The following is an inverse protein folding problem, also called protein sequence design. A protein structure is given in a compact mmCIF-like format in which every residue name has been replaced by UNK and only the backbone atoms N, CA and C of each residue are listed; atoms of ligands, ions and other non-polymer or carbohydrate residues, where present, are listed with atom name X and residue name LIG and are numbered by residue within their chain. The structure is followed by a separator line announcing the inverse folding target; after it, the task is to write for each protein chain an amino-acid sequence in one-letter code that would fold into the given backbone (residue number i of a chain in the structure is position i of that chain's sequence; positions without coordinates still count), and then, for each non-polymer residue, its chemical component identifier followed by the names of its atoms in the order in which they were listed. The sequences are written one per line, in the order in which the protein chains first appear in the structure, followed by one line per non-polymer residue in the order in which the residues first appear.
data_IF_420751115529
#
_entry.id   IF_420751115529
#
_cell.length_a   1.000
_cell.length_b   1.000
_cell.length_c   1.000
_cell.angle_alpha   90.00
_cell.angle_beta   90.00
_cell.angle_gamma   90.00
#
_symmetry.space_group_name_H-M   'P 1'
#
loop_
_entity.id
_entity.type
_entity.pdbx_description
1 polymer ?
#
# COMPACT_ATOMS: atom_id res chain seq x y z
N UNK A 1 55.86 62.25 -0.87
CA UNK A 1 54.40 62.03 -1.89
C UNK A 1 54.56 60.67 -2.45
N UNK A 2 53.38 59.77 -2.43
CA UNK A 2 52.68 58.89 -3.11
C UNK A 2 53.54 58.09 -4.73
N UNK A 3 53.48 57.08 -4.83
CA UNK A 3 52.65 56.04 -5.11
C UNK A 3 53.00 55.21 -6.28
N UNK A 4 53.33 53.58 -6.08
CA UNK A 4 52.73 52.93 -6.67
C UNK A 4 53.71 52.29 -8.17
N UNK A 5 54.15 51.13 -8.53
CA UNK A 5 53.22 50.29 -9.15
C UNK A 5 53.41 48.81 -8.91
N UNK A 6 52.29 47.82 -8.79
CA UNK A 6 51.98 46.55 -8.54
C UNK A 6 51.82 46.53 -10.29
N UNK A 7 52.98 45.23 -10.69
CA UNK A 7 52.67 44.21 -11.90
C UNK A 7 52.53 42.97 -11.23
N UNK A 8 51.41 42.27 -11.19
CA UNK A 8 51.10 41.01 -10.62
C UNK A 8 51.11 40.11 -12.15
N UNK A 9 52.31 39.63 -12.79
CA UNK A 9 52.19 38.08 -13.35
C UNK A 9 51.45 36.91 -12.85
N UNK A 10 50.74 37.22 -13.15
CA UNK A 10 49.51 36.08 -13.00
C UNK A 10 49.79 34.60 -13.91
N UNK A 11 50.68 33.56 -13.74
CA UNK A 11 51.21 33.04 -14.94
C UNK A 11 49.92 31.95 -15.13
N UNK A 12 49.42 32.25 -16.39
CA UNK A 12 48.81 30.52 -16.66
C UNK A 12 48.55 29.49 -16.84
N UNK A 13 49.96 29.17 -16.35
CA UNK A 13 50.17 27.84 -16.03
C UNK A 13 49.90 27.10 -14.47
N UNK A 14 49.84 28.33 -14.08
CA UNK A 14 49.15 27.36 -12.24
C UNK A 14 47.72 27.27 -12.62
N UNK A 15 47.37 28.28 -13.18
CA UNK A 15 45.45 28.12 -13.69
C UNK A 15 45.33 26.68 -14.19
N UNK A 16 46.04 26.02 -14.84
CA UNK A 16 46.01 24.84 -15.99
C UNK A 16 46.37 23.86 -14.92
N UNK A 17 47.30 23.88 -14.49
CA UNK A 17 47.43 22.75 -13.14
C UNK A 17 46.20 22.74 -12.25
N UNK A 18 45.85 23.21 -11.56
CA UNK A 18 44.64 23.70 -10.64
C UNK A 18 43.39 22.96 -11.49
N UNK A 19 43.21 23.54 -12.84
CA UNK A 19 41.81 22.76 -13.39
C UNK A 19 42.76 21.32 -13.61
N UNK A 20 43.20 20.63 -13.78
CA UNK A 20 43.67 19.81 -14.52
C UNK A 20 43.78 18.73 -12.92
N UNK A 21 44.13 19.27 -11.95
CA UNK A 21 44.04 18.35 -10.64
C UNK A 21 42.22 18.69 -10.11
N UNK A 22 41.65 19.62 -10.41
CA UNK A 22 40.16 19.63 -9.95
C UNK A 22 39.39 18.55 -11.07
N UNK A 23 39.80 17.99 -12.62
CA UNK A 23 39.54 17.35 -13.20
C UNK A 23 39.77 15.65 -13.17
N UNK A 24 41.26 15.62 -12.82
CA UNK A 24 41.62 14.06 -12.02
C UNK A 24 40.87 13.86 -10.50
N UNK A 25 41.03 15.11 -9.73
CA UNK A 25 39.91 14.60 -8.54
C UNK A 25 38.44 14.43 -8.74
N UNK A 26 37.64 14.76 -9.97
CA UNK A 26 36.63 14.28 -10.15
C UNK A 26 36.29 13.07 -11.02
N UNK A 27 37.29 12.95 -11.72
CA UNK A 27 37.43 11.64 -12.45
C UNK A 27 37.61 10.27 -11.30
N UNK A 28 38.35 10.21 -10.29
CA UNK A 28 38.78 9.35 -9.65
C UNK A 28 37.29 9.24 -8.10
N UNK A 29 37.02 10.71 -8.17
CA UNK A 29 35.41 9.84 -7.27
C UNK A 29 34.39 9.61 -8.20
N UNK A 30 34.15 10.21 -9.64
CA UNK A 30 33.46 8.99 -10.39
C UNK A 30 33.61 7.35 -10.62
N UNK A 31 34.72 7.22 -10.88
CA UNK A 31 35.13 5.74 -11.11
C UNK A 31 34.93 4.95 -9.54
N UNK A 32 35.39 5.56 -8.97
CA UNK A 32 35.11 5.01 -7.49
C UNK A 32 33.53 5.06 -6.98
N UNK A 33 32.98 5.95 -7.45
CA UNK A 33 31.27 5.22 -7.49
C UNK A 33 30.58 4.86 -8.48
N UNK A 34 31.37 4.87 -9.65
CA UNK A 34 30.81 3.50 -10.49
C UNK A 34 31.12 2.31 -10.08
N UNK A 35 32.33 1.92 -9.61
CA UNK A 35 33.10 0.57 -8.96
C UNK A 35 31.99 0.09 -7.75
N UNK A 36 31.76 1.02 -6.91
CA UNK A 36 30.80 1.03 -5.58
C UNK A 36 30.00 0.87 -6.11
N UNK A 37 28.85 1.22 -7.49
CA UNK A 37 27.81 1.11 -7.53
C UNK A 37 27.81 -0.78 -8.29
N UNK A 38 28.79 -1.06 -9.08
CA UNK A 38 28.79 -2.48 -9.68
C UNK A 38 29.26 -3.37 -8.61
N UNK A 39 30.17 -3.24 -7.63
CA UNK A 39 30.25 -4.51 -6.76
C UNK A 39 28.59 -4.19 -5.66
N UNK A 40 27.88 -3.62 -5.86
CA UNK A 40 26.51 -3.59 -5.14
C UNK A 40 25.46 -3.98 -5.80
N UNK A 41 25.65 -4.33 -7.05
CA UNK A 41 24.80 -5.03 -8.08
C UNK A 41 23.77 -3.92 -8.56
N UNK A 42 24.06 -2.58 -8.64
CA UNK A 42 23.11 -1.85 -8.70
C UNK A 42 23.36 -0.93 -10.17
N UNK A 43 22.43 -1.84 -11.06
CA UNK A 43 22.63 -0.85 -12.59
C UNK A 43 22.54 0.11 -12.20
N UNK A 44 22.60 1.19 -13.16
CA UNK A 44 22.42 2.13 -13.82
C UNK A 44 21.14 2.65 -14.13
N UNK A 45 20.71 1.06 -14.88
CA UNK A 45 19.16 0.75 -15.19
C UNK A 45 18.10 0.85 -13.94
N UNK A 46 18.74 0.52 -12.64
CA UNK A 46 17.79 0.57 -11.09
C UNK A 46 17.77 2.37 -11.28
N UNK A 47 18.42 2.74 -11.46
CA UNK A 47 18.30 4.37 -10.73
C UNK A 47 17.51 5.58 -11.87
N UNK A 48 17.48 4.26 -13.16
CA UNK A 48 16.43 5.34 -14.14
C UNK A 48 15.14 3.96 -14.24
N UNK A 49 14.86 3.50 -12.92
CA UNK A 49 13.39 2.95 -13.10
C UNK A 49 12.41 4.23 -13.13
N UNK A 50 12.23 4.61 -14.98
CA UNK A 50 10.96 5.11 -15.71
C UNK A 50 9.62 5.28 -15.04
N UNK A 51 9.06 5.49 -13.94
CA UNK A 51 7.55 5.69 -13.76
C UNK A 51 6.94 5.42 -15.13
N UNK A 52 6.81 4.67 -15.61
CA UNK A 52 5.66 4.38 -16.74
C UNK A 52 4.21 4.87 -16.17
N UNK A 53 4.13 5.63 -16.28
CA UNK A 53 2.39 6.17 -15.89
C UNK A 53 1.79 5.09 -16.50
N UNK A 54 0.91 3.65 -15.74
CA UNK A 54 -0.15 2.94 -15.78
C UNK A 54 -1.05 3.30 -16.25
N UNK A 55 -1.51 2.92 -17.76
CA UNK A 55 -2.57 3.57 -17.98
C UNK A 55 -3.96 3.75 -16.62
N UNK A 56 -4.84 4.70 -16.68
CA UNK A 56 -5.57 4.82 -16.04
C UNK A 56 -7.07 3.88 -16.35
N UNK A 57 -7.13 2.83 -14.71
CA UNK A 57 -8.16 1.35 -14.96
C UNK A 57 -9.21 2.60 -15.16
N UNK A 58 -10.20 1.69 -16.09
CA UNK A 58 -11.57 2.33 -16.35
C UNK A 58 -12.26 0.85 -15.65
N UNK A 59 -12.81 1.12 -14.55
CA UNK A 59 -13.90 0.17 -13.86
C UNK A 59 -15.32 1.10 -14.09
N UNK A 60 -16.20 0.16 -14.14
CA UNK A 60 -17.77 0.34 -14.26
C UNK A 60 -18.14 0.20 -12.88
N UNK A 61 -18.70 1.40 -11.57
CA UNK A 61 -19.34 0.87 -10.86
C UNK A 61 -20.91 0.41 -11.82
N UNK A 62 -21.33 -0.71 -10.64
CA UNK A 62 -22.67 -1.37 -11.06
C UNK A 62 -23.48 -0.31 -11.28
N UNK A 63 -24.48 0.33 -12.05
CA UNK A 63 -25.84 1.20 -11.29
C UNK A 63 -26.68 0.04 -10.98
N UNK A 64 -26.35 -0.71 -9.88
CA UNK A 64 -27.39 -1.28 -9.27
C UNK A 64 -27.18 -1.34 -7.68
N UNK A 65 -28.03 -1.98 -6.62
CA UNK A 65 -28.06 -1.77 -5.73
C UNK A 65 -26.92 -2.56 -4.82
N UNK A 66 -26.46 -2.10 -4.35
CA UNK A 66 -25.09 -2.46 -3.40
C UNK A 66 -25.30 -3.99 -2.34
N UNK A 67 -24.45 -4.94 -2.09
CA UNK A 67 -24.77 -5.64 -1.93
C UNK A 67 -24.35 -5.66 -0.35
N UNK A 68 -23.93 -4.77 -0.14
CA UNK A 68 -23.41 -3.77 0.92
C UNK A 68 -22.87 -2.43 1.07
N UNK A 69 -23.22 -1.50 1.59
CA UNK A 69 -22.75 -0.04 1.46
C UNK A 69 -22.96 0.23 3.22
N UNK A 70 -22.07 1.30 3.53
CA UNK A 70 -21.96 1.71 4.67
C UNK A 70 -21.18 3.38 3.82
N UNK A 71 -21.67 4.73 4.92
CA UNK A 71 -21.40 6.08 4.69
C UNK A 71 -20.53 6.21 6.04
N UNK A 72 -20.70 5.45 6.83
CA UNK A 72 -20.07 5.65 8.18
C UNK A 72 -20.79 6.72 9.20
N UNK A 73 -21.87 7.29 8.52
CA UNK A 73 -22.60 8.35 9.27
C UNK A 73 -22.84 7.93 10.77
N UNK A 74 -23.32 6.89 10.90
CA UNK A 74 -23.51 6.05 12.62
C UNK A 74 -23.31 5.22 12.08
N UNK A 75 -23.06 4.04 13.64
CA UNK A 75 -23.71 2.21 13.64
C UNK A 75 -24.46 1.89 13.21
N UNK A 76 -25.06 2.24 11.99
CA UNK A 76 -26.42 1.89 11.50
C UNK A 76 -26.16 0.32 11.08
N UNK A 77 -25.16 -0.42 10.63
CA UNK A 77 -24.61 -1.43 10.13
C UNK A 77 -24.48 -2.53 11.30
N UNK A 78 -24.29 -2.41 12.23
CA UNK A 78 -23.75 -2.91 13.33
C UNK A 78 -22.34 -3.47 13.12
N UNK A 79 -21.65 -2.53 13.46
CA UNK A 79 -19.70 -2.65 13.15
C UNK A 79 -19.23 -3.29 14.58
N UNK A 80 -18.39 -3.79 15.02
CA UNK A 80 -17.97 -4.68 16.35
C UNK A 80 -17.37 -3.52 16.78
N UNK A 81 -17.72 -2.61 18.06
CA UNK A 81 -16.99 -1.60 18.34
C UNK A 81 -16.48 -1.49 19.18
N UNK A 82 -15.63 -3.08 19.47
CA UNK A 82 -14.99 -3.00 20.57
C UNK A 82 -13.63 -2.56 20.49
N UNK A 83 -13.24 -1.95 21.94
CA UNK A 83 -11.98 -1.31 22.25
C UNK A 83 -11.50 -1.61 23.31
N UNK A 84 -10.07 -1.18 23.71
CA UNK A 84 -9.07 -1.37 24.96
C UNK A 84 -8.47 -0.37 25.06
N UNK A 85 -8.32 1.03 26.13
CA UNK A 85 -7.71 2.15 25.65
C UNK A 85 -6.46 1.80 26.11
N UNK A 86 -5.49 2.21 25.40
CA UNK A 86 -4.29 2.33 25.55
C UNK A 86 -3.42 1.26 24.28
N UNK A 87 -4.51 0.35 23.93
CA UNK A 87 -4.50 -1.09 22.94
C UNK A 87 -4.79 -0.62 21.61
N UNK A 88 -6.05 -0.66 21.53
CA UNK A 88 -6.71 -0.31 20.44
C UNK A 88 -8.06 0.03 20.14
N UNK A 89 -8.72 0.59 19.85
CA UNK A 89 -9.98 1.34 19.38
C UNK A 89 -10.65 0.97 18.07
N UNK A 90 -11.77 0.61 17.76
CA UNK A 90 -12.88 0.89 16.89
C UNK A 90 -13.39 1.90 16.79
N UNK A 91 -14.58 2.42 15.83
CA UNK A 91 -15.40 3.59 16.08
C UNK A 91 -15.87 3.88 14.92
N UNK A 92 -16.94 4.19 14.49
CA UNK A 92 -17.65 4.51 13.52
C UNK A 92 -18.24 5.87 13.53
N UNK A 93 -18.45 6.84 12.94
CA UNK A 93 -18.93 8.01 13.19
C UNK A 93 -17.95 9.40 12.46
N UNK A 94 -18.69 10.52 11.78
CA UNK A 94 -18.68 11.68 11.26
C UNK A 94 -18.12 11.23 9.46
N UNK A 95 -18.64 10.14 9.12
CA UNK A 95 -18.43 9.95 7.56
C UNK A 95 -17.40 8.60 7.69
N UNK A 96 -16.71 7.97 8.92
CA UNK A 96 -15.45 7.20 8.80
C UNK A 96 -15.74 5.95 9.57
N UNK A 97 -15.42 4.91 9.18
CA UNK A 97 -14.87 4.04 10.39
C UNK A 97 -13.31 4.13 10.69
N UNK A 98 -13.36 3.83 11.68
CA UNK A 98 -11.61 4.31 12.72
C UNK A 98 -11.22 3.54 13.41
N UNK A 99 -9.94 2.52 12.29
CA UNK A 99 -9.18 1.58 13.37
C UNK A 99 -8.15 2.18 13.70
N UNK A 100 -7.78 2.26 15.35
CA UNK A 100 -6.64 3.11 16.00
C UNK A 100 -5.68 1.72 16.19
N UNK A 101 -4.75 1.02 16.17
CA UNK A 101 -4.08 0.18 17.26
C UNK A 101 -2.25 0.71 17.88
N UNK A 102 -2.58 1.40 19.24
CA UNK A 102 -1.68 1.83 19.80
C UNK A 102 -0.17 1.31 20.62
N UNK A 103 -0.40 -0.39 20.05
CA UNK A 103 0.55 -1.23 20.16
C UNK A 103 0.78 -2.03 18.73
N UNK A 104 2.51 -2.48 18.30
CA UNK A 104 2.30 -3.04 17.23
C UNK A 104 1.38 -4.42 17.32
N UNK A 105 0.53 -4.76 16.50
CA UNK A 105 -0.49 -5.24 16.50
C UNK A 105 -1.18 -5.05 14.74
N UNK A 106 -1.93 -6.60 14.65
CA UNK A 106 -2.74 -6.31 13.54
C UNK A 106 -4.30 -6.41 13.73
N UNK A 107 -4.82 -5.89 13.42
CA UNK A 107 -6.23 -5.87 13.78
C UNK A 107 -7.40 -5.68 12.61
N UNK A 108 -8.18 -6.51 12.33
CA UNK A 108 -9.20 -6.26 11.20
C UNK A 108 -10.83 -6.74 12.00
N UNK A 109 -11.24 -6.00 11.07
CA UNK A 109 -12.91 -5.41 11.51
C UNK A 109 -13.55 -6.07 10.26
N UNK A 110 -14.03 -7.40 10.55
CA UNK A 110 -15.02 -7.67 9.57
C UNK A 110 -16.47 -6.79 8.90
N UNK A 111 -16.53 -6.98 7.69
CA UNK A 111 -17.97 -6.27 7.64
C UNK A 111 -19.32 -7.13 8.32
N UNK A 112 -20.19 -6.43 8.86
CA UNK A 112 -21.44 -6.64 9.46
C UNK A 112 -22.27 -7.57 9.18
N UNK A 113 -22.77 -8.74 9.32
CA UNK A 113 -24.10 -9.73 9.65
C UNK A 113 -22.93 -11.44 8.78
N UNK A 114 -21.86 -11.17 9.55
CA UNK A 114 -21.27 -13.09 8.62
C UNK A 114 -21.63 -13.36 7.43
N UNK A 115 -21.46 -12.57 6.17
CA UNK A 115 -22.11 -12.87 5.14
C UNK A 115 -20.87 -12.97 4.05
N UNK A 116 -21.03 -14.29 3.53
CA UNK A 116 -19.89 -15.27 2.54
C UNK A 116 -19.94 -13.95 1.24
N UNK A 117 -18.96 -13.42 0.72
CA UNK A 117 -19.20 -13.06 -0.82
C UNK A 117 -18.27 -13.72 -1.62
N UNK A 118 -18.69 -13.80 -2.97
CA UNK A 118 -18.25 -14.76 -3.79
C UNK A 118 -17.58 -13.53 -5.16
N UNK A 119 -18.08 -13.40 -6.17
CA UNK A 119 -17.79 -12.53 -7.30
C UNK A 119 -18.67 -10.94 -6.95
N UNK A 120 -17.63 -10.15 -6.73
CA UNK A 120 -18.12 -8.34 -6.31
C UNK A 120 -17.25 -7.27 -7.10
N UNK A 121 -17.17 -6.22 -6.76
CA UNK A 121 -16.47 -5.05 -7.00
C UNK A 121 -17.04 -4.35 -5.66
N UNK A 122 -15.73 -4.23 -4.83
CA UNK A 122 -15.53 -3.47 -4.09
C UNK A 122 -14.83 -2.07 -4.32
N UNK A 123 -15.52 -1.02 -3.64
CA UNK A 123 -14.90 0.27 -3.68
C UNK A 123 -15.08 0.78 -2.19
N UNK A 124 -13.64 1.73 -1.84
CA UNK A 124 -13.36 2.09 -0.62
C UNK A 124 -12.46 3.58 -0.49
N UNK A 125 -12.88 4.21 0.10
CA UNK A 125 -11.71 5.10 0.39
C UNK A 125 -10.82 4.53 1.72
N UNK A 126 -9.73 5.22 1.51
CA UNK A 126 -8.48 4.72 2.98
C UNK A 126 -7.72 6.02 3.02
N UNK A 127 -7.55 6.22 4.58
CA UNK A 127 -6.60 7.15 4.68
C UNK A 127 -5.77 6.62 6.12
N UNK A 128 -4.36 6.85 5.84
CA UNK A 128 -3.57 6.12 7.21
C UNK A 128 -3.09 7.76 7.77
N UNK A 129 -4.40 8.07 8.65
CA UNK A 129 -4.50 9.25 9.61
C UNK A 129 -3.03 9.47 10.58
N UNK A 130 -2.81 8.53 11.47
CA UNK A 130 -1.55 8.09 12.29
C UNK A 130 -0.86 6.75 11.84
N UNK A 131 0.39 7.20 11.63
CA UNK A 131 1.33 6.02 12.06
C UNK A 131 2.67 6.52 11.16
N UNK A 132 3.51 5.97 10.69
CA UNK A 132 4.55 5.97 9.91
C UNK A 132 4.92 5.26 8.42
N UNK A 133 5.82 5.25 7.98
CA UNK A 133 5.86 4.61 6.36
C UNK A 133 5.81 3.11 6.34
N UNK A 134 6.26 2.50 7.47
CA UNK A 134 5.72 0.81 7.60
C UNK A 134 4.17 0.50 7.71
N UNK A 135 3.92 1.36 8.08
CA UNK A 135 2.53 0.88 8.66
C UNK A 135 1.20 0.98 7.47
N UNK A 136 1.02 -0.63 7.67
CA UNK A 136 -0.28 -0.91 6.68
C UNK A 136 -1.64 -0.95 6.69
N UNK A 137 -2.73 -0.53 6.18
CA UNK A 137 -3.90 -0.68 5.87
C UNK A 137 -4.26 -1.60 4.91
N UNK A 138 -5.78 -1.93 5.08
CA UNK A 138 -6.31 -2.17 3.30
C UNK A 138 -7.58 -3.30 3.85
N UNK A 139 -7.35 -4.59 2.62
CA UNK A 139 -8.99 -5.00 2.67
C UNK A 139 -8.09 -6.75 3.21
N UNK A 140 -9.11 -7.43 3.87
CA UNK A 140 -9.16 -9.14 3.82
C UNK A 140 -10.60 -9.06 2.59
N UNK A 141 -10.51 -10.26 1.82
CA UNK A 141 -11.35 -10.32 1.04
C UNK A 141 -11.07 -12.17 1.08
N UNK A 142 -12.16 -13.01 1.14
CA UNK A 142 -12.62 -14.10 0.84
C UNK A 142 -12.10 -15.15 1.59
N UNK A 143 -12.31 -14.91 2.85
CA UNK A 143 -11.70 -14.59 4.45
C UNK A 143 -12.33 -16.14 4.45
N UNK A 144 -11.83 -17.09 5.85
CA UNK A 144 -12.31 -18.02 6.20
C UNK A 144 -11.85 -18.09 7.49
N UNK A 145 -12.65 -18.14 8.77
CA UNK A 145 -12.03 -18.12 10.13
C UNK A 145 -11.52 -19.52 10.13
N UNK A 146 -10.39 -19.91 11.30
CA UNK A 146 -10.01 -20.93 11.30
C UNK A 146 -10.34 -21.22 12.93
N UNK A 147 -9.83 -22.50 13.68
CA UNK A 147 -10.10 -22.92 15.60
C UNK A 147 -10.14 -21.94 16.19
N UNK A 148 -9.36 -20.80 15.88
CA UNK A 148 -9.41 -19.22 16.91
C UNK A 148 -10.10 -18.08 16.09
N UNK A 149 -11.19 -18.75 15.68
CA UNK A 149 -11.46 -17.18 14.97
C UNK A 149 -10.85 -15.86 14.04
N UNK A 150 -9.84 -16.50 14.30
CA UNK A 150 -8.72 -15.80 13.55
C UNK A 150 -8.78 -16.29 11.83
N UNK A 151 -8.83 -15.22 11.43
CA UNK A 151 -8.70 -15.67 9.52
C UNK A 151 -7.54 -16.36 9.47
N UNK A 152 -7.60 -17.79 8.78
CA UNK A 152 -6.77 -18.58 8.23
C UNK A 152 -6.63 -18.86 6.31
N UNK A 153 -7.58 -18.57 6.50
CA UNK A 153 -7.78 -18.65 4.66
C UNK A 153 -7.99 -17.17 4.08
N UNK A 154 -7.06 -16.62 3.04
CA UNK A 154 -7.65 -15.04 2.76
C UNK A 154 -7.06 -14.35 1.92
N UNK A 155 -7.46 -13.59 0.99
CA UNK A 155 -6.28 -12.79 0.33
C UNK A 155 -6.23 -11.30 0.86
N UNK A 156 -4.76 -10.73 0.96
CA UNK A 156 -4.82 -9.63 1.69
C UNK A 156 -4.32 -8.41 1.13
N UNK A 157 -4.61 -7.64 1.04
CA UNK A 157 -3.95 -6.13 -0.28
C UNK A 157 -4.00 -5.30 0.93
N UNK A 158 -2.78 -4.73 0.77
CA UNK A 158 -2.13 -3.60 1.92
C UNK A 158 -1.49 -2.74 1.31
N UNK A 159 -1.70 -1.51 1.93
CA UNK A 159 -0.86 -0.57 1.19
C UNK A 159 -0.53 0.41 2.41
N UNK A 160 0.67 1.11 2.18
CA UNK A 160 1.65 0.89 3.04
C UNK A 160 1.84 3.12 3.22
N UNK A 161 2.33 3.28 4.30
CA UNK A 161 2.21 4.63 4.58
C UNK A 161 3.71 5.30 3.23
N UNK A 162 4.64 4.43 2.82
CA UNK A 162 5.71 5.25 2.42
C UNK A 162 4.88 5.00 0.67
N UNK A 163 3.62 4.65 0.03
CA UNK A 163 3.58 4.62 -0.89
C UNK A 163 3.56 3.22 -2.01
N UNK A 164 4.09 1.87 -0.97
CA UNK A 164 4.14 0.59 -1.94
C UNK A 164 2.72 0.04 -1.17
N UNK A 165 2.83 -1.26 -1.74
CA UNK A 165 1.36 -1.87 -1.70
C UNK A 165 1.97 -3.63 -1.32
N UNK A 166 1.60 -4.28 -0.90
CA UNK A 166 1.68 -5.96 -1.04
C UNK A 166 0.34 -6.67 -1.19
N UNK A 167 0.26 -7.85 -1.72
CA UNK A 167 -0.50 -8.80 -1.71
C UNK A 167 -0.37 -9.74 -1.19
N UNK A 168 -1.03 -10.79 -0.24
CA UNK A 168 -0.80 -11.63 0.24
C UNK A 168 -1.94 -12.87 0.25
N UNK A 169 -1.41 -14.18 0.68
CA UNK A 169 -2.91 -15.37 0.67
C UNK A 169 -2.13 -16.41 2.29
N UNK A 170 -3.19 -16.16 3.12
CA UNK A 170 -3.23 -16.41 4.22
C UNK A 170 -3.06 -18.08 3.70
N UNK A 171 -2.70 -19.07 4.11
CA UNK A 171 -2.68 -20.66 3.94
C UNK A 171 -2.65 -21.23 5.13
N UNK A 172 -3.37 -22.59 5.46
CA UNK A 172 -2.80 -23.21 6.44
C UNK A 172 -1.86 -24.38 6.56
N UNK A 173 -0.73 -24.21 7.68
CA UNK A 173 0.80 -25.17 6.78
C UNK A 173 0.30 -26.77 7.41
N UNK A 174 1.20 -27.18 7.45
CA UNK A 174 0.82 -28.59 7.95
C UNK A 174 0.91 -28.71 9.56
N UNK A 175 1.20 -27.43 10.51
CA UNK A 175 1.09 -27.68 11.84
C UNK A 175 -0.51 -27.19 12.11
N UNK A 176 -1.49 -26.90 10.93
CA UNK A 176 -2.77 -26.26 11.19
C UNK A 176 -2.16 -24.86 11.52
N UNK A 177 -1.50 -24.41 11.69
CA UNK A 177 -1.10 -22.42 11.21
C UNK A 177 -1.28 -21.81 10.10
N UNK A 178 -2.36 -20.81 10.20
CA UNK A 178 -2.58 -19.61 9.34
C UNK A 178 -0.97 -19.22 9.20
N UNK A 179 -0.74 -19.04 8.10
CA UNK A 179 0.75 -18.13 7.50
C UNK A 179 0.35 -17.67 6.11
N UNK A 180 1.06 -16.29 6.22
CA UNK A 180 0.45 -15.62 4.88
C UNK A 180 1.72 -15.66 3.58
N UNK A 181 1.88 -15.93 2.60
CA UNK A 181 2.42 -16.10 1.41
C UNK A 181 2.35 -14.54 0.73
N UNK A 182 3.17 -14.39 -0.13
CA UNK A 182 3.29 -13.40 -0.99
C UNK A 182 2.86 -13.61 -2.33
N UNK A 183 1.80 -12.93 -3.05
CA UNK A 183 1.95 -13.07 -3.97
C UNK A 183 1.82 -11.30 -4.92
N UNK A 184 2.48 -10.79 -4.26
CA UNK A 184 3.33 -9.33 -4.63
C UNK A 184 3.94 -9.37 -3.46
N UNK A 185 5.19 -9.19 -3.35
CA UNK A 185 6.26 -8.25 -2.65
C UNK A 185 5.64 -6.70 -2.48
N UNK A 186 6.59 -6.37 -1.52
CA UNK A 186 6.56 -4.83 -1.15
C UNK A 186 6.60 -3.79 -2.52
N UNK A 187 6.19 -3.37 -3.11
CA UNK A 187 6.31 -2.70 -4.13
C UNK A 187 5.42 -1.18 -4.05
N UNK A 188 6.94 -0.03 -4.54
CA UNK A 188 6.41 1.30 -4.59
C UNK A 188 5.42 1.38 -5.60
N UNK A 189 4.69 2.00 -5.96
CA UNK A 189 3.37 2.59 -6.98
C UNK A 189 3.63 4.09 -6.96
N UNK A 190 3.08 5.30 -7.75
CA UNK A 190 3.02 6.65 -7.84
C UNK A 190 1.54 6.32 -7.87
N UNK A 191 0.66 5.33 -7.66
CA UNK A 191 -0.57 5.42 -8.02
C UNK A 191 -1.21 5.65 -5.80
N UNK A 192 -0.44 5.41 -5.48
CA UNK A 192 -0.79 5.23 -3.96
C UNK A 192 -0.33 6.91 -2.93
N UNK A 193 -1.34 7.04 -2.76
CA UNK A 193 -0.85 8.28 -1.73
C UNK A 193 -0.12 7.92 -0.74
N UNK A 194 0.93 8.91 -0.11
CA UNK A 194 1.87 8.77 0.89
C UNK A 194 0.74 8.61 2.28
N UNK A 195 1.04 8.55 3.67
CA UNK A 195 0.41 8.80 5.11
C UNK A 195 -0.35 10.21 4.78
N UNK A 196 -1.91 10.24 5.55
CA UNK A 196 -2.09 11.84 5.64
C UNK A 196 -3.39 11.82 4.55
N UNK A 197 -3.03 11.34 3.42
CA UNK A 197 -3.27 11.42 1.95
C UNK A 197 -4.57 10.12 1.64
N UNK A 198 -5.58 10.41 1.39
CA UNK A 198 -6.96 9.64 0.65
C UNK A 198 -6.38 9.07 -0.25
N UNK A 199 -6.54 7.64 -0.45
CA UNK A 199 -6.63 6.85 -1.46
C UNK A 199 -7.67 6.26 -1.53
N UNK A 200 -8.27 5.98 -3.07
CA UNK A 200 -9.48 5.40 -3.37
C UNK A 200 -9.29 3.83 -3.77
N UNK A 201 -9.79 2.52 -3.18
CA UNK A 201 -9.14 1.52 -3.60
C UNK A 201 -10.63 0.75 -4.15
N UNK A 202 -10.22 -0.08 -5.03
CA UNK A 202 -11.02 -0.94 -5.53
C UNK A 202 -10.70 -2.04 -5.53
N UNK A 203 -11.38 -3.16 -5.31
CA UNK A 203 -11.15 -4.93 -5.96
C UNK A 203 -12.11 -4.94 -6.66
N UNK A 204 -11.60 -6.05 -7.63
CA UNK A 204 -12.81 -6.92 -8.22
C UNK A 204 -12.55 -8.06 -8.10
N UNK A 205 -13.32 -8.79 -7.93
CA UNK A 205 -13.24 -10.55 -7.74
C UNK A 205 -14.20 -11.05 -8.66
N UNK A 206 -14.06 -11.58 -9.81
CA UNK A 206 -14.44 -12.27 -10.90
C UNK A 206 -14.11 -13.75 -11.33
N UNK A 207 -14.72 -14.99 -10.18
CA UNK A 207 -14.59 -16.24 -10.66
C UNK A 207 -12.97 -16.02 -9.87
N UNK A 208 -11.84 -16.70 -9.90
CA UNK A 208 -10.82 -17.04 -9.89
C UNK A 208 -9.93 -15.55 -10.12
N UNK A 209 -9.93 -14.94 -11.09
CA UNK A 209 -9.39 -13.12 -11.16
C UNK A 209 -9.97 -12.25 -9.94
N UNK A 210 -9.11 -11.84 -9.54
CA UNK A 210 -8.45 -10.37 -8.82
C UNK A 210 -7.80 -9.70 -9.06
N UNK A 211 -8.22 -8.56 -9.40
CA UNK A 211 -8.13 -7.16 -9.88
C UNK A 211 -8.06 -6.19 -8.60
N UNK A 212 -6.89 -5.27 -8.39
CA UNK A 212 -5.87 -4.54 -7.34
C UNK A 212 -6.01 -3.15 -8.00
N UNK A 213 -7.20 -2.51 -7.48
CA UNK A 213 -6.75 -0.52 -8.24
C UNK A 213 -6.66 0.15 -6.97
N UNK A 214 -6.30 1.14 -7.47
CA UNK A 214 -5.77 2.06 -6.81
C UNK A 214 -6.01 3.57 -7.01
N UNK A 215 -6.27 4.83 -6.57
CA UNK A 215 -6.45 6.01 -7.52
C UNK A 215 -6.50 5.97 -9.00
N UNK A 216 -7.57 4.84 -9.54
CA UNK A 216 -7.41 4.32 -10.71
C UNK A 216 -6.56 4.00 -11.78
N UNK A 217 -5.32 3.36 -11.11
CA UNK A 217 -4.59 2.92 -11.66
C UNK A 217 -4.18 1.11 -11.03
N UNK A 218 -4.58 0.74 -12.15
CA UNK A 218 -4.10 -0.57 -11.76
C UNK A 218 -3.04 -1.05 -11.67
N UNK A 219 -3.10 -1.85 -10.03
CA UNK A 219 -1.62 -2.34 -9.42
C UNK A 219 -1.50 -3.60 -10.30
N UNK A 220 -2.49 -4.25 -9.93
CA UNK A 220 -2.40 -6.03 -10.18
C UNK A 220 -3.46 -6.51 -10.81
N UNK A 221 -3.25 -7.36 -11.44
CA UNK A 221 -4.32 -8.33 -11.87
C UNK A 221 -3.78 -10.22 -11.32
N UNK A 222 -4.43 -11.41 -10.58
CA UNK A 222 -3.49 -12.49 -10.67
C UNK A 222 -4.77 -12.99 -10.73
N UNK A 223 -4.80 -14.68 -11.10
CA UNK A 223 -5.37 -15.70 -10.97
C UNK A 223 -5.51 -17.02 -9.98
N UNK A 224 -6.28 -16.49 -8.96
CA UNK A 224 -6.13 -18.00 -8.14
C UNK A 224 -7.70 -18.54 -7.48
N UNK A 225 -7.48 -20.01 -7.76
CA UNK A 225 -8.98 -20.43 -7.52
C UNK A 225 -8.73 -21.12 -5.89
N UNK A 226 -7.90 -20.96 -5.57
CA UNK A 226 -8.23 -21.52 -3.94
C UNK A 226 -9.73 -21.49 -2.79
N UNK A 227 -9.54 -19.86 -3.19
CA UNK A 227 -11.08 -19.18 -2.17
C UNK A 227 -11.72 -18.33 -3.48
N UNK A 228 -13.10 -19.52 -3.49
CA UNK A 228 -14.04 -18.88 -3.89
C UNK A 228 -14.75 -17.81 -3.44
N UNK A 229 -15.48 -18.05 -2.35
CA UNK A 229 -16.45 -16.84 -1.29
C UNK A 229 -15.77 -17.08 -0.19
N UNK A 230 -15.70 -15.97 0.76
CA UNK A 230 -15.74 -15.66 2.46
C UNK A 230 -16.16 -14.52 2.52
N UNK A 231 -15.46 -14.15 3.85
CA UNK A 231 -15.48 -12.84 4.57
C UNK A 231 -14.72 -12.11 4.11
N UNK A 232 -15.43 -10.33 4.18
CA UNK A 232 -14.42 -9.84 3.76
C UNK A 232 -14.17 -8.67 5.07
N UNK A 233 -13.12 -7.95 4.96
CA UNK A 233 -12.70 -7.41 6.34
C UNK A 233 -11.62 -6.00 6.67
N UNK A 234 -12.07 -5.04 6.70
CA UNK A 234 -11.31 -3.86 7.25
C UNK A 234 -10.34 -3.87 7.89
N UNK A 235 -8.85 -3.56 7.76
CA UNK A 235 -7.53 -3.67 8.81
C UNK A 235 -6.73 -2.48 8.69
N UNK A 236 -6.29 -2.43 9.87
CA UNK A 236 -4.54 -1.86 10.33
C UNK A 236 -4.14 -2.68 10.84
N UNK A 237 -2.12 -2.76 10.30
CA UNK A 237 -1.45 -2.67 10.43
C UNK A 237 -0.29 -2.47 10.82
N UNK A 238 -0.13 -2.62 12.02
CA UNK A 238 1.35 -1.54 12.73
C UNK A 238 2.08 -3.24 13.56
N UNK A 239 3.15 -3.51 12.21
CA UNK A 239 4.13 -4.66 12.45
C UNK A 239 5.65 -4.43 13.45
N UNK A 240 6.34 -5.28 14.23
CA UNK A 240 7.22 -4.94 14.48
C UNK A 240 8.09 -3.57 14.16
N UNK A 241 8.54 -3.82 12.96
CA UNK A 241 9.38 -2.83 12.13
C UNK A 241 8.40 -1.13 11.66
N UNK A 242 7.28 -1.13 12.40
CA UNK A 242 6.97 0.34 12.44
C UNK A 242 6.63 0.64 13.72
N UNK A 243 7.04 2.02 13.52
CA UNK A 243 6.57 2.93 14.90
C UNK A 243 5.10 2.59 16.00
N UNK A 244 4.96 2.33 17.43
CA UNK A 244 3.95 2.28 17.63
C UNK A 244 3.24 3.18 17.26
N UNK A 245 1.74 3.02 17.28
CA UNK A 245 0.20 3.93 17.14
C UNK A 245 0.30 3.91 15.52
N UNK A 246 -0.66 3.40 14.84
CA UNK A 246 -1.28 3.84 13.86
C UNK A 246 -2.97 4.41 14.14
N UNK A 247 -3.39 5.09 12.97
CA UNK A 247 -5.09 5.07 12.77
C UNK A 247 -5.07 5.17 11.48
N UNK A 248 -6.11 4.48 11.02
CA UNK A 248 -6.54 4.36 9.71
C UNK A 248 -7.79 4.42 9.68
N UNK A 249 -8.73 5.35 8.71
CA UNK A 249 -10.21 5.78 8.56
C UNK A 249 -10.51 5.51 7.36
N UNK A 250 -11.69 4.55 7.14
CA UNK A 250 -12.08 3.76 5.94
C UNK A 250 -13.47 4.95 6.19
N UNK A 251 -13.83 5.01 4.31
CA UNK A 251 -15.20 6.18 4.19
C UNK A 251 -15.56 5.56 2.76
N UNK A 252 -17.08 5.61 3.34
CA UNK A 252 -17.69 5.30 1.18
C UNK A 252 -17.42 3.96 0.63
N UNK A 253 -17.82 3.40 1.86
CA UNK A 253 -17.68 1.63 1.53
C UNK A 253 -19.02 1.10 0.33
N UNK A 254 -18.37 0.85 -0.52
CA UNK A 254 -19.69 -0.26 -0.85
C UNK A 254 -19.01 -1.13 -1.76
N UNK A 255 -19.88 -2.52 -1.62
CA UNK A 255 -19.81 -3.72 -2.75
C UNK A 255 -20.85 -4.24 -3.38
N UNK A 256 -20.60 -4.08 -4.59
CA UNK A 256 -21.78 -4.37 -5.85
C UNK A 256 -21.79 -5.79 -6.47
N UNK A 257 -22.49 -6.46 -6.89
CA UNK A 257 -22.97 -7.61 -7.23
C UNK A 257 -21.87 -7.46 -8.77
N UNK A 258 -21.21 -8.83 -9.37
CA UNK A 258 -20.64 -8.61 -10.30
C UNK A 258 -22.27 -8.75 -11.43
N UNK A 259 -22.64 -7.28 -12.53
CA UNK A 259 -22.57 -8.10 -13.51
C UNK A 259 -22.34 -8.45 -14.57
N UNK A 260 -23.07 -10.29 -14.19
CA UNK A 260 -23.27 -10.87 -15.75
C UNK A 260 -23.58 -10.09 -17.07
N UNK A 261 -22.79 -9.96 -17.76
CA UNK A 261 -23.09 -9.90 -19.13
C UNK A 261 -24.02 -10.78 -19.84
N UNK A 262 -24.88 -10.26 -20.25
CA UNK A 262 -26.39 -10.53 -20.73
C UNK A 262 -25.67 -11.45 -22.22
N UNK A 263 -25.96 -12.48 -21.98
CA UNK A 263 -25.04 -13.43 -23.15
C UNK A 263 -25.96 -13.31 -24.56
N UNK A 264 -25.18 -12.39 -25.34
CA UNK A 264 -25.34 -12.12 -26.95
C UNK A 264 -25.89 -13.20 -27.67
#
# INVERSE_FOLDING_TARGET
MLSSSRTGKDRPVQKRATLIYFATVILVIVIVAVTGLHAAGISLATLTQQNTATPAATYILPKVTPLFADSFASDASGWNLQSAPGNYQVAVGNGALTIGIDKNKLLWEPLPGSISYGDFTLVVNAILAKGDQNNGYGLYIRGAAGRDSDLDTYYRFELYGDASYAIFKGIVDQSGRSVATKIVNYTLSSAIQKQGKLNHIVLIARGASLSFIVNNQLLKTFTDSSYATGSIALFASNLPEAKPGIQVQFSQLALYPMQMSKPS
#
